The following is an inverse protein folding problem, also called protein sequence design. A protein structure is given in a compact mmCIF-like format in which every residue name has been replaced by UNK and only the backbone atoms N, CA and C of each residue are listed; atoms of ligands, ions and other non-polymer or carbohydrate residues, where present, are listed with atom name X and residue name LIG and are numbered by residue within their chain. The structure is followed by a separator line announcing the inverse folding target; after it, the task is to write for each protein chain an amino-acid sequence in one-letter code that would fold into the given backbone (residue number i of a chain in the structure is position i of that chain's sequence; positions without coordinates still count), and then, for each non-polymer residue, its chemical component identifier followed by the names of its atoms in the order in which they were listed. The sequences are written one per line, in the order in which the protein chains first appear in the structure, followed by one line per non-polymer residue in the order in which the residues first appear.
data_IF_800310492883
#
_entry.id   IF_800310492883
#
_cell.length_a   1.000
_cell.length_b   1.000
_cell.length_c   1.000
_cell.angle_alpha   90.00
_cell.angle_beta   90.00
_cell.angle_gamma   90.00
#
_symmetry.space_group_name_H-M   'P 1'
#
loop_
_entity.id
_entity.type
_entity.pdbx_description
1 polymer ?
#
# COMPACT_ATOMS: atom_id res chain seq x y z
N UNK A 1 -0.66 14.10 8.58
CA UNK A 1 0.01 13.27 7.13
C UNK A 1 -0.32 11.78 7.59
N UNK A 2 0.36 11.35 9.01
CA UNK A 2 -0.19 9.59 9.42
C UNK A 2 -1.56 9.33 9.94
N UNK A 3 -2.42 10.44 10.53
CA UNK A 3 -3.62 10.51 10.58
C UNK A 3 -4.84 10.73 9.37
N UNK A 4 -4.14 11.54 8.51
CA UNK A 4 -4.75 11.94 7.13
C UNK A 4 -4.76 10.33 6.18
N UNK A 5 -3.73 9.98 6.36
CA UNK A 5 -3.86 8.57 5.38
C UNK A 5 -5.16 7.46 5.97
N UNK A 6 -4.73 7.55 7.20
CA UNK A 6 -6.11 6.31 8.03
C UNK A 6 -7.18 6.82 8.13
N UNK A 7 -7.37 8.70 8.07
CA UNK A 7 -8.94 8.89 7.74
C UNK A 7 -9.15 9.31 6.19
N UNK A 8 -8.36 9.40 5.17
CA UNK A 8 -8.84 9.21 3.75
C UNK A 8 -8.81 7.41 3.49
N UNK A 9 -8.00 7.07 4.02
CA UNK A 9 -8.91 5.29 3.66
C UNK A 9 -9.92 5.12 3.63
N UNK A 10 -10.28 5.47 5.25
CA UNK A 10 -11.74 4.99 5.65
C UNK A 10 -12.73 5.55 5.58
N UNK A 11 -12.33 6.98 4.75
CA UNK A 11 -13.48 7.80 4.01
C UNK A 11 -13.37 7.11 2.63
N UNK A 12 -12.76 5.96 2.11
CA UNK A 12 -13.22 5.76 1.00
C UNK A 12 -13.36 4.57 0.91
N UNK A 13 -13.63 4.08 2.15
CA UNK A 13 -13.54 2.18 1.93
C UNK A 13 -12.57 1.08 2.15
N UNK A 14 -11.53 1.50 1.73
CA UNK A 14 -9.88 1.24 0.98
C UNK A 14 -9.46 0.48 2.21
N UNK A 15 -9.32 -1.08 1.95
CA UNK A 15 -8.90 -1.95 2.83
C UNK A 15 -7.07 -1.81 2.43
N UNK A 16 -6.05 -2.55 3.34
CA UNK A 16 -5.10 -2.66 3.49
C UNK A 16 -3.89 -2.45 4.56
N UNK A 17 -2.84 -1.67 4.39
CA UNK A 17 -2.06 -1.24 5.42
C UNK A 17 -0.97 -0.15 4.84
N UNK A 18 -0.09 0.65 6.27
CA UNK A 18 0.55 1.72 6.29
C UNK A 18 1.48 1.19 6.72
N UNK A 19 2.79 0.88 6.23
CA UNK A 19 4.20 0.36 7.42
C UNK A 19 4.85 1.78 7.32
N UNK A 20 4.60 2.17 8.73
CA UNK A 20 5.89 3.41 8.78
C UNK A 20 7.30 2.81 9.01
N UNK A 21 8.17 4.33 9.10
CA UNK A 21 9.82 3.97 9.11
C UNK A 21 10.45 3.49 7.36
N UNK A 22 11.48 3.35 7.87
CA UNK A 22 12.23 3.46 6.81
C UNK A 22 12.41 1.62 6.34
N UNK A 23 12.10 1.20 4.98
CA UNK A 23 11.28 1.94 4.05
C UNK A 23 9.76 2.02 4.41
N UNK A 24 8.84 2.98 4.07
CA UNK A 24 7.82 3.72 4.08
C UNK A 24 7.08 2.87 2.90
N UNK A 25 6.00 1.87 3.54
CA UNK A 25 5.18 1.26 1.77
C UNK A 25 4.11 1.43 2.42
N UNK A 26 2.54 1.85 1.76
CA UNK A 26 1.72 2.01 1.34
C UNK A 26 0.67 0.68 0.71
N UNK A 27 0.01 -0.24 1.01
CA UNK A 27 -0.96 -0.94 -0.02
C UNK A 27 -2.27 -0.23 0.41
N UNK A 28 -2.96 0.08 -0.57
CA UNK A 28 -4.55 -0.06 -0.72
C UNK A 28 -4.93 -0.68 -1.71
N UNK A 29 -6.63 -1.33 -1.09
CA UNK A 29 -7.40 -2.00 -2.12
C UNK A 29 -8.53 -1.73 -1.98
N UNK A 30 -9.38 -1.49 -3.05
CA UNK A 30 -10.85 -1.32 -3.26
C UNK A 30 -10.93 -0.63 -4.29
N UNK A 31 -12.18 -0.08 -4.44
CA UNK A 31 -12.44 0.56 -5.99
C UNK A 31 -11.72 1.02 -7.03
N UNK A 32 -11.78 1.09 -7.94
CA UNK A 32 -10.38 1.65 -8.67
C UNK A 32 -10.25 3.38 -8.62
N UNK A 33 -11.38 3.51 -8.62
CA UNK A 33 -12.05 5.35 -8.77
C UNK A 33 -11.30 5.87 -7.54
N UNK A 34 -11.62 4.61 -5.83
CA UNK A 34 -11.39 5.37 -5.02
C UNK A 34 -9.41 5.42 -4.73
N UNK A 35 -9.15 3.94 -5.08
CA UNK A 35 -7.73 4.15 -5.29
C UNK A 35 -7.06 5.18 -6.15
N UNK A 36 -7.27 5.48 -6.93
CA UNK A 36 -6.55 6.36 -7.90
C UNK A 36 -7.18 7.98 -7.97
N UNK A 37 -7.99 7.61 -6.30
CA UNK A 37 -8.38 9.08 -5.73
C UNK A 37 -7.66 9.43 -4.96
N UNK A 38 -6.82 8.50 -3.97
CA UNK A 38 -6.10 7.72 -2.82
C UNK A 38 -5.11 8.29 -3.01
N UNK A 39 -4.90 8.31 -4.68
CA UNK A 39 -2.97 8.46 -4.78
C UNK A 39 -3.06 9.94 -5.08
N UNK A 40 -4.01 10.32 -5.78
CA UNK A 40 -4.40 11.99 -6.22
C UNK A 40 -3.95 12.55 -4.32
N UNK A 41 -4.73 12.39 -3.82
CA UNK A 41 -4.76 13.03 -2.28
C UNK A 41 -3.28 13.13 -1.62
N UNK A 42 -2.66 11.46 -1.92
CA UNK A 42 -1.31 11.54 -1.67
C UNK A 42 -0.07 12.38 -2.27
N UNK A 43 -0.61 12.81 -3.78
CA UNK A 43 0.28 13.43 -4.21
C UNK A 43 0.37 14.78 -3.92
N UNK A 44 -1.12 15.68 -3.80
CA UNK A 44 -1.26 16.85 -3.22
C UNK A 44 -0.51 16.97 -2.08
N UNK A 45 -0.23 16.34 -1.49
CA UNK A 45 0.21 16.35 0.29
C UNK A 45 1.69 16.69 0.01
N UNK A 46 2.62 16.51 -0.44
CA UNK A 46 3.84 16.95 -1.13
C UNK A 46 4.73 15.71 -0.28
N UNK A 47 4.59 14.42 -0.63
CA UNK A 47 5.32 13.77 0.26
C UNK A 47 6.49 13.39 -0.86
N UNK A 48 7.58 13.34 -0.12
CA UNK A 48 8.94 13.35 -0.55
C UNK A 48 8.92 11.30 -0.87
N UNK A 49 9.31 11.26 -2.46
CA UNK A 49 9.84 10.03 -2.70
C UNK A 49 8.36 9.25 -2.49
N UNK A 50 7.16 9.21 -2.97
CA UNK A 50 5.95 9.06 -2.94
C UNK A 50 6.07 8.15 -4.45
N UNK A 51 6.07 7.02 -4.65
CA UNK A 51 5.91 6.44 -6.11
C UNK A 51 5.12 5.23 -5.46
N UNK A 52 3.75 4.79 -7.07
CA UNK A 52 3.54 3.77 -7.23
C UNK A 52 4.35 2.82 -7.55
N UNK A 53 4.30 1.57 -6.85
CA UNK A 53 5.65 0.34 -7.56
C UNK A 53 4.65 -0.58 -7.66
N UNK A 54 3.93 -0.97 -7.83
CA UNK A 54 2.94 -1.90 -8.42
C UNK A 54 1.25 -1.59 -8.39
N UNK A 55 0.61 -2.08 -9.21
CA UNK A 55 -0.59 -2.34 -9.30
C UNK A 55 -1.44 -3.31 -9.91
N UNK A 56 -2.57 -4.31 -9.38
CA UNK A 56 -3.27 -5.00 -9.55
C UNK A 56 -4.70 -4.63 -9.69
N UNK A 57 -5.65 -5.57 -10.48
CA UNK A 57 -6.97 -4.92 -11.02
C UNK A 57 -7.36 -6.21 -11.61
N UNK A 58 -8.77 -6.73 -10.64
CA UNK A 58 -9.57 -8.08 -10.62
C UNK A 58 -10.88 -7.32 -11.16
N UNK A 59 -11.31 -8.10 -12.57
CA UNK A 59 -12.43 -7.48 -13.05
C UNK A 59 -14.26 -8.07 -11.86
N UNK A 60 -14.53 -7.14 -11.33
CA UNK A 60 -15.52 -7.84 -10.88
C UNK A 60 -17.19 -7.57 -11.69
N UNK A 61 -17.82 -8.83 -11.90
CA UNK A 61 -18.72 -9.17 -12.73
C UNK A 61 -20.31 -7.88 -12.23
N UNK A 62 -20.77 -7.31 -13.01
CA UNK A 62 -21.89 -6.18 -12.71
C UNK A 62 -23.11 -7.41 -11.60
N UNK A 63 -23.11 -6.66 -10.57
CA UNK A 63 -24.04 -7.00 -10.04
C UNK A 63 -23.31 -7.67 -8.52
N UNK A 64 -22.13 -7.92 -8.39
CA UNK A 64 -21.48 -8.66 -7.75
C UNK A 64 -20.89 -7.96 -6.44
N UNK A 65 -21.02 -8.08 -5.80
CA UNK A 65 -20.47 -7.60 -4.42
C UNK A 65 -18.60 -7.10 -4.31
N UNK A 66 -18.40 -6.15 -4.73
CA UNK A 66 -17.05 -5.85 -4.83
C UNK A 66 -16.48 -6.51 -3.09
N UNK A 67 -16.53 -6.25 -1.84
CA UNK A 67 -16.54 -7.19 -1.09
C UNK A 67 -15.94 -8.21 -1.55
N UNK A 68 -16.57 -8.84 -1.65
CA UNK A 68 -16.21 -10.49 -1.55
C UNK A 68 -15.26 -10.42 -2.74
N UNK A 69 -15.07 -9.96 -3.27
CA UNK A 69 -13.39 -9.67 -4.65
C UNK A 69 -11.94 -9.48 -3.59
N UNK A 70 -12.01 -8.72 -2.48
CA UNK A 70 -10.95 -8.29 -1.82
C UNK A 70 -10.10 -9.25 -1.27
N UNK A 71 -8.57 -9.03 -1.70
CA UNK A 71 -8.16 -10.01 -1.30
C UNK A 71 -7.68 -10.39 0.42
N UNK A 72 -7.69 -9.06 1.15
CA UNK A 72 -7.20 -8.49 2.29
C UNK A 72 -8.44 -8.61 2.58
N UNK A 73 -8.70 -9.17 4.35
CA UNK A 73 -10.26 -8.85 5.39
C UNK A 73 -10.75 -7.79 5.66
N UNK A 74 -11.64 -7.21 4.25
CA UNK A 74 -12.74 -6.45 4.04
C UNK A 74 -11.82 -5.01 4.15
N UNK A 75 -12.53 -4.25 4.24
CA UNK A 75 -12.02 -2.59 4.04
C UNK A 75 -11.61 -1.76 5.39
N UNK A 76 -10.79 -2.76 6.15
CA UNK A 76 -9.92 -2.50 6.94
C UNK A 76 -8.35 -1.93 6.74
N UNK A 77 -8.15 -0.85 6.78
CA UNK A 77 -6.74 -0.08 6.80
C UNK A 77 -6.35 0.03 8.24
N UNK A 78 -4.96 -0.81 7.83
CA UNK A 78 -3.91 -0.68 9.35
C UNK A 78 -2.74 -0.40 9.69
N UNK A 79 -2.14 0.18 10.40
CA UNK A 79 -1.05 1.47 10.44
C UNK A 79 0.14 0.51 10.94
N UNK A 80 1.39 -0.35 10.08
CA UNK A 80 2.56 -1.51 11.00
C UNK A 80 3.17 -0.59 11.32
N UNK A 81 4.27 -0.93 12.54
CA UNK A 81 5.12 -0.17 12.82
C UNK A 81 6.24 -0.15 12.05
N UNK A 82 7.44 0.25 12.90
CA UNK A 82 8.74 0.01 11.80
C UNK A 82 9.45 -0.88 11.69
N UNK A 83 9.35 -1.88 13.04
CA UNK A 83 9.94 -3.41 12.27
C UNK A 83 8.81 -4.43 11.94
N UNK A 84 7.94 -3.91 11.17
CA UNK A 84 6.71 -4.81 10.90
C UNK A 84 6.77 -5.44 9.23
N UNK A 85 7.61 -4.97 9.07
CA UNK A 85 7.96 -6.12 7.30
C UNK A 85 7.73 -6.81 6.89
N UNK A 86 8.28 -7.86 7.83
CA UNK A 86 8.21 -9.27 7.90
C UNK A 86 6.63 -9.52 7.95
N UNK A 87 5.88 -8.91 8.68
CA UNK A 87 4.32 -9.18 9.09
C UNK A 87 3.80 -8.46 7.81
N UNK A 88 4.12 -7.15 7.16
CA UNK A 88 3.36 -7.18 5.65
C UNK A 88 3.82 -7.69 4.70
N UNK A 89 5.04 -8.19 4.28
CA UNK A 89 5.32 -9.43 3.38
C UNK A 89 4.39 -10.59 4.15
N UNK A 90 4.28 -11.27 5.08
CA UNK A 90 3.71 -12.28 5.36
C UNK A 90 2.36 -12.40 4.43
N UNK A 91 1.22 -11.07 5.14
CA UNK A 91 -0.06 -10.69 4.81
C UNK A 91 -0.16 -10.64 3.65
N UNK A 92 0.65 -10.32 2.65
CA UNK A 92 0.69 -10.33 1.19
C UNK A 92 1.14 -11.55 0.58
N UNK A 93 1.92 -12.14 1.50
CA UNK A 93 2.09 -13.90 0.45
C UNK A 93 0.80 -14.93 0.86
N UNK A 94 0.21 -14.73 1.95
CA UNK A 94 -1.08 -14.74 2.67
C UNK A 94 -2.26 -14.89 1.56
N UNK A 95 -2.27 -13.84 0.72
CA UNK A 95 -3.25 -13.44 -0.22
C UNK A 95 -2.48 -13.94 -1.23
N UNK A 96 -1.56 -14.13 -1.64
CA UNK A 96 -1.06 -14.33 -2.98
C UNK A 96 -0.41 -12.85 -3.66
N UNK A 97 -0.31 -11.81 -3.22
CA UNK A 97 0.27 -10.64 -3.49
C UNK A 97 1.56 -10.69 -3.51
N UNK A 98 2.10 -12.06 -3.45
CA UNK A 98 3.81 -11.89 -2.78
C UNK A 98 4.56 -11.07 -4.26
N UNK A 99 4.27 -10.91 -5.23
CA UNK A 99 5.12 -10.47 -6.32
C UNK A 99 4.66 -9.08 -6.49
N UNK A 100 3.63 -8.69 -6.09
CA UNK A 100 3.09 -7.00 -6.12
C UNK A 100 4.05 -6.87 -4.88
N UNK A 101 4.18 -7.29 -4.00
CA UNK A 101 5.27 -6.42 -2.94
C UNK A 101 6.49 -6.25 -3.49
N UNK A 102 6.90 -7.86 -3.90
CA UNK A 102 8.31 -7.51 -4.11
C UNK A 102 8.83 -6.21 -5.16
N UNK A 103 7.84 -5.97 -5.94
CA UNK A 103 8.26 -4.98 -6.98
C UNK A 103 8.10 -3.78 -6.56
N UNK A 104 7.75 -3.70 -4.83
CA UNK A 104 8.18 -2.25 -3.57
C UNK A 104 9.35 -2.60 -3.31
N UNK A 105 10.49 -3.61 -3.50
CA UNK A 105 11.79 -4.34 -2.49
C UNK A 105 12.78 -4.13 -3.67
N UNK A 106 12.74 -4.20 -5.34
CA UNK A 106 14.02 -4.21 -5.83
C UNK A 106 14.72 -2.72 -6.37
N UNK A 107 14.17 -1.65 -5.76
CA UNK A 107 14.26 -0.20 -6.00
C UNK A 107 15.30 -0.15 -4.46
N UNK A 108 14.87 -0.52 -3.39
CA UNK A 108 15.32 -0.72 -2.47
C UNK A 108 17.05 -1.32 -2.30
N UNK A 109 17.13 -2.20 -2.62
CA UNK A 109 18.49 -3.22 -3.86
C UNK A 109 19.40 -2.22 -4.58
N UNK A 110 19.02 -1.31 -4.95
CA UNK A 110 19.63 -0.26 -6.00
C UNK A 110 19.55 1.22 -4.62
N UNK A 111 18.77 1.61 -4.05
CA UNK A 111 18.98 2.78 -3.27
C UNK A 111 19.70 2.68 -1.97
N UNK A 112 20.02 1.16 -1.24
CA UNK A 112 20.38 1.00 -0.17
C UNK A 112 22.27 1.24 -0.19
N UNK A 113 23.05 1.45 -1.22
CA UNK A 113 24.14 1.83 -1.70
C UNK A 113 24.39 3.03 -1.61
N UNK A 114 23.37 3.94 -2.07
CA UNK A 114 23.95 5.70 -2.03
C UNK A 114 24.13 6.52 -1.02
N UNK A 115 23.86 5.89 0.28
CA UNK A 115 23.55 6.28 1.31
C UNK A 115 24.66 5.71 2.45
N UNK A 116 25.66 4.40 2.77
CA UNK A 116 26.52 4.64 3.64
C UNK A 116 28.27 5.55 3.20
N UNK A 117 28.03 6.81 2.69
CA UNK A 117 28.94 7.48 1.94
C UNK A 117 29.27 9.07 2.62
N UNK A 118 28.52 9.41 3.53
CA UNK A 118 28.67 10.65 4.03
C UNK A 118 28.62 10.59 5.54
N UNK A 119 29.85 9.97 6.34
CA UNK A 119 30.51 10.05 7.49
C UNK A 119 30.97 12.04 7.87
#
# INVERSE_FOLDING_TARGET
KRKDILQIARERRLGGYSKIGWPGIIIIEGEESDCASFIEDMRSMRWQYLTVRGEQQVDVPEGEDLDSYRAFDGCKFEELGRDDMSVLAQRCRDVGLEDLFRTCMKVYENESVENMDKE
#
